data_IF_046120589942
#
_entry.id   IF_046120589942
#
_cell.length_a   1.000
_cell.length_b   1.000
_cell.length_c   1.000
_cell.angle_alpha   90.00
_cell.angle_beta   90.00
_cell.angle_gamma   90.00
#
_symmetry.space_group_name_H-M   'P 1'
#
loop_
_entity.id
_entity.type
_entity.pdbx_description
1 polymer ?
#
# COMPACT_ATOMS: atom_id res chain seq x y z
N UNK A 1 -15.95 -17.95 -7.33
CA UNK A 1 -15.96 -16.60 -6.15
C UNK A 1 -16.40 -15.72 -6.53
N UNK A 2 -17.12 -15.24 -5.73
CA UNK A 2 -18.36 -14.35 -5.63
C UNK A 2 -17.34 -13.16 -5.13
N UNK A 3 -16.95 -12.56 -6.54
CA UNK A 3 -16.65 -10.74 -6.14
C UNK A 3 -14.76 -10.45 -5.72
N UNK A 4 -14.52 -10.48 -6.38
CA UNK A 4 -13.22 -9.63 -6.38
C UNK A 4 -13.27 -8.22 -6.80
N UNK A 5 -12.81 -7.49 -5.81
CA UNK A 5 -13.15 -5.76 -5.93
C UNK A 5 -12.10 -5.06 -6.85
N UNK A 6 -13.00 -4.80 -7.77
CA UNK A 6 -12.50 -3.56 -9.15
C UNK A 6 -11.89 -2.54 -8.27
N UNK A 7 -11.09 -1.74 -9.79
CA UNK A 7 -10.29 -0.34 -9.58
C UNK A 7 -11.35 0.41 -9.58
N UNK A 8 -11.30 1.41 -8.73
CA UNK A 8 -12.51 2.19 -7.96
C UNK A 8 -13.68 1.81 -7.69
N UNK A 9 -14.13 0.50 -6.67
CA UNK A 9 -15.09 0.15 -6.07
C UNK A 9 -14.41 0.34 -4.24
N UNK A 10 -15.52 1.12 -3.80
CA UNK A 10 -15.25 1.08 -2.49
C UNK A 10 -15.01 0.28 -1.36
N UNK A 11 -13.83 0.82 -0.82
CA UNK A 11 -13.17 -0.08 0.27
C UNK A 11 -14.54 -0.89 0.97
N UNK A 12 -14.48 -2.23 1.42
CA UNK A 12 -15.35 -2.20 2.05
C UNK A 12 -15.15 -2.39 3.45
N UNK A 13 -16.35 -1.39 4.06
CA UNK A 13 -16.53 -0.64 5.58
C UNK A 13 -16.45 -2.22 6.44
N UNK A 14 -15.54 -2.57 6.97
CA UNK A 14 -15.57 -4.03 8.01
C UNK A 14 -14.72 -3.39 9.48
N UNK A 15 -15.05 -4.28 10.19
CA UNK A 15 -14.80 -4.46 11.73
C UNK A 15 -13.52 -5.60 11.77
N UNK A 16 -12.60 -5.44 12.85
CA UNK A 16 -11.46 -6.24 13.40
C UNK A 16 -10.70 -6.14 13.96
N UNK A 17 -10.58 -7.25 14.44
CA UNK A 17 -9.71 -7.16 15.49
C UNK A 17 -8.17 -6.83 15.42
N UNK A 18 -7.67 -6.23 15.94
CA UNK A 18 -5.67 -5.87 15.60
C UNK A 18 -5.14 -6.01 16.78
N UNK A 19 -4.00 -5.70 16.46
CA UNK A 19 -2.43 -5.85 17.58
C UNK A 19 -2.91 -4.09 18.47
N UNK A 20 -3.63 -3.68 17.69
CA UNK A 20 -3.85 -1.98 18.72
C UNK A 20 -5.46 -2.15 19.31
N UNK A 21 -6.15 -3.72 19.01
CA UNK A 21 -7.46 -3.08 19.58
C UNK A 21 -8.33 -3.72 18.50
N UNK A 22 -9.73 -3.70 18.67
CA UNK A 22 -10.69 -3.53 17.68
C UNK A 22 -10.67 -2.40 16.77
N UNK A 23 -11.04 -2.41 15.71
CA UNK A 23 -11.34 -1.21 14.97
C UNK A 23 -12.11 -1.71 14.12
N UNK A 24 -12.64 0.12 13.29
CA UNK A 24 -13.18 0.26 12.52
C UNK A 24 -13.11 0.89 11.17
N UNK A 25 -12.60 0.33 9.72
CA UNK A 25 -11.55 0.76 8.72
C UNK A 25 -11.84 1.82 8.27
N UNK A 26 -13.22 2.76 8.04
CA UNK A 26 -13.50 3.83 8.00
C UNK A 26 -12.79 4.79 9.05
N UNK A 27 -13.23 4.74 10.12
CA UNK A 27 -12.71 4.95 11.37
C UNK A 27 -11.11 4.90 12.12
N UNK A 28 -10.52 4.38 11.26
CA UNK A 28 -9.55 4.52 11.74
C UNK A 28 -8.28 5.12 10.45
N UNK A 29 -9.01 4.80 9.38
CA UNK A 29 -8.50 6.03 8.24
C UNK A 29 -8.79 7.06 8.28
N UNK A 30 -10.12 7.54 8.51
CA UNK A 30 -10.27 8.85 9.07
C UNK A 30 -9.92 10.03 7.64
N UNK A 31 -9.67 10.92 7.50
CA UNK A 31 -8.90 12.04 6.67
C UNK A 31 -7.87 11.50 5.47
N UNK A 32 -7.29 10.27 6.32
CA UNK A 32 -6.29 9.51 5.76
C UNK A 32 -6.73 8.50 4.41
N UNK A 33 -5.69 8.51 3.34
CA UNK A 33 -5.39 6.85 2.76
C UNK A 33 -5.03 6.37 3.80
N UNK A 34 -5.45 4.69 3.11
CA UNK A 34 -4.84 3.26 3.20
C UNK A 34 -4.29 2.84 2.63
N UNK A 35 -3.22 1.94 3.06
CA UNK A 35 -2.82 0.59 2.05
C UNK A 35 -2.75 -0.47 2.63
N UNK A 36 -3.78 -1.31 2.57
CA UNK A 36 -4.11 -3.02 3.51
C UNK A 36 -2.82 -3.98 2.14
N UNK A 37 -2.44 -4.15 3.29
CA UNK A 37 -1.51 -5.65 2.83
C UNK A 37 -1.96 -7.06 3.03
N UNK A 38 -1.85 -7.84 2.54
CA UNK A 38 -2.27 -9.08 3.25
C UNK A 38 -0.61 -9.65 3.18
N UNK A 39 -0.54 -10.64 4.64
CA UNK A 39 0.48 -11.85 4.45
C UNK A 39 -0.02 -12.82 4.44
N UNK A 40 0.39 -14.27 4.32
CA UNK A 40 0.27 -15.88 3.86
C UNK A 40 0.15 -16.55 5.61
N UNK A 41 1.17 -16.05 6.36
CA UNK A 41 1.69 -16.54 7.68
C UNK A 41 2.33 -16.13 8.74
N UNK A 42 2.61 -16.34 10.32
CA UNK A 42 3.25 -15.56 10.47
C UNK A 42 3.55 -17.42 11.24
N UNK A 43 5.15 -17.51 11.98
CA UNK A 43 6.28 -16.36 11.47
C UNK A 43 6.69 -17.19 10.35
N UNK A 44 6.90 -16.40 8.67
CA UNK A 44 7.37 -16.97 7.86
C UNK A 44 8.34 -15.81 7.37
N UNK A 45 9.46 -15.83 6.70
CA UNK A 45 10.58 -15.61 6.69
C UNK A 45 11.03 -14.57 5.60
N UNK A 46 10.07 -14.40 4.63
CA UNK A 46 9.94 -13.49 3.55
C UNK A 46 8.45 -12.77 4.30
N UNK A 47 7.72 -13.20 4.92
CA UNK A 47 6.91 -11.85 5.81
C UNK A 47 7.60 -10.84 6.49
N UNK A 48 8.48 -11.49 7.50
CA UNK A 48 9.34 -11.05 8.39
C UNK A 48 10.41 -9.70 7.67
N UNK A 49 10.72 -9.82 7.10
CA UNK A 49 11.08 -8.73 5.79
C UNK A 49 10.57 -8.06 5.57
N UNK A 50 9.49 -8.20 4.87
CA UNK A 50 8.09 -7.39 4.43
C UNK A 50 7.79 -6.24 5.37
N UNK A 51 7.48 -6.94 6.43
CA UNK A 51 6.56 -5.79 7.74
C UNK A 51 8.00 -5.24 8.13
N UNK A 52 9.07 -5.64 8.66
CA UNK A 52 10.46 -4.81 8.54
C UNK A 52 10.61 -3.77 7.67
N UNK A 53 10.78 -3.83 6.57
CA UNK A 53 11.05 -2.64 5.70
C UNK A 53 9.24 -1.74 5.39
N UNK A 54 8.55 -2.57 5.96
CA UNK A 54 6.98 -1.46 5.52
C UNK A 54 7.37 -0.54 7.36
N UNK A 55 8.14 -1.07 8.01
CA UNK A 55 7.68 -0.64 9.42
C UNK A 55 8.97 0.58 9.56
N UNK A 56 10.14 0.35 8.55
CA UNK A 56 11.07 1.08 8.18
C UNK A 56 10.53 2.39 7.61
N UNK A 57 9.32 2.48 6.34
CA UNK A 57 9.05 3.08 5.30
C UNK A 57 8.00 3.88 5.66
N UNK A 58 7.29 3.73 7.29
CA UNK A 58 5.58 3.86 7.92
C UNK A 58 5.82 5.47 8.02
N UNK A 59 7.07 6.39 8.51
CA UNK A 59 7.16 7.27 8.46
C UNK A 59 7.30 8.07 7.11
N UNK A 60 7.64 7.51 5.82
CA UNK A 60 7.27 8.26 4.44
C UNK A 60 6.15 7.91 3.66
N UNK A 61 5.56 7.38 4.52
CA UNK A 61 3.89 6.82 4.04
C UNK A 61 3.27 7.68 4.99
N UNK A 62 3.53 8.30 6.46
CA UNK A 62 2.83 8.85 7.49
C UNK A 62 3.03 10.27 6.55
N UNK A 63 4.11 10.67 6.40
CA UNK A 63 4.25 12.48 5.21
C UNK A 63 3.24 12.82 4.29
N UNK A 64 2.74 11.39 3.49
CA UNK A 64 2.06 11.44 2.70
C UNK A 64 0.82 10.95 2.82
N UNK A 65 0.41 11.34 3.94
CA UNK A 65 -0.75 11.18 4.61
C UNK A 65 -1.55 9.76 4.55
N UNK A 66 -0.93 8.66 4.92
CA UNK A 66 -0.82 7.63 3.94
C UNK A 66 -0.75 6.43 5.57
N UNK A 67 -1.66 5.77 5.76
CA UNK A 67 -2.19 4.87 6.96
C UNK A 67 -1.64 3.12 6.62
N UNK A 68 -0.28 2.72 7.01
CA UNK A 68 -0.79 1.46 6.83
C UNK A 68 -0.95 0.13 7.66
N UNK A 69 -1.86 -0.38 6.88
CA UNK A 69 -2.23 -1.86 8.05
C UNK A 69 -2.33 -3.02 7.18
N UNK A 70 -1.16 -3.96 7.70
CA UNK A 70 -0.74 -5.19 7.01
C UNK A 70 -2.25 -6.06 8.15
N UNK A 71 -2.85 -7.02 6.81
CA UNK A 71 -3.80 -8.00 7.06
C UNK A 71 -3.10 -9.60 7.04
N UNK A 72 -3.12 -10.19 8.64
CA UNK A 72 -2.53 -11.36 8.78
C UNK A 72 -3.80 -12.14 7.94
N UNK A 73 -3.88 -12.57 7.08
CA UNK A 73 -4.77 -13.51 5.98
C UNK A 73 -4.35 -15.10 7.24
N UNK A 74 -3.60 -14.87 8.22
CA UNK A 74 -3.44 -15.90 9.12
C UNK A 74 -4.23 -16.65 9.72
N UNK A 75 -4.33 -18.08 10.67
CA UNK A 75 -5.15 -18.63 11.54
C UNK A 75 -4.73 -18.36 13.11
N UNK A 76 -3.45 -17.07 13.02
CA UNK A 76 -2.65 -16.52 14.11
C UNK A 76 -3.84 -15.89 15.57
N UNK A 77 -3.45 -15.99 16.19
CA UNK A 77 -3.73 -14.91 17.39
C UNK A 77 -3.34 -13.58 17.42
N UNK A 78 -4.45 -12.70 17.69
CA UNK A 78 -3.53 -10.90 18.54
C UNK A 78 -2.32 -11.49 18.89
N UNK A 79 -2.03 -12.60 19.66
CA UNK A 79 -0.97 -12.55 20.97
C UNK A 79 -0.20 -13.13 19.89
N UNK A 80 0.17 -14.11 18.98
CA UNK A 80 1.00 -14.80 17.93
C UNK A 80 1.59 -13.46 17.18
N UNK A 81 0.86 -12.56 16.58
CA UNK A 81 1.01 -11.14 15.91
C UNK A 81 1.84 -9.97 16.78
N UNK A 82 1.63 -9.74 18.09
CA UNK A 82 2.30 -9.06 18.86
C UNK A 82 3.65 -9.80 19.10
N UNK A 83 3.87 -11.59 19.47
CA UNK A 83 5.19 -11.51 19.62
C UNK A 83 5.89 -11.84 18.32
N UNK A 84 5.53 -12.34 17.27
CA UNK A 84 6.09 -11.95 16.23
C UNK A 84 6.33 -10.92 15.80
N UNK A 85 6.34 -9.38 16.53
CA UNK A 85 6.32 -7.83 16.06
C UNK A 85 7.83 -7.89 16.34
N UNK A 86 7.81 -8.53 17.96
CA UNK A 86 9.26 -8.84 18.69
C UNK A 86 10.82 -9.05 17.58
N UNK A 87 10.07 -9.80 17.10
CA UNK A 87 10.49 -10.55 15.85
C UNK A 87 11.27 -9.43 14.68
N UNK A 88 10.18 -9.01 14.21
CA UNK A 88 10.08 -7.54 13.20
C UNK A 88 10.98 -6.48 13.17
N UNK A 89 10.93 -6.46 14.88
CA UNK A 89 11.85 -5.12 15.25
C UNK A 89 12.99 -5.43 15.38
N UNK A 90 13.60 -6.72 15.75
CA UNK A 90 14.70 -7.78 16.23
C UNK A 90 15.52 -7.63 14.81
N UNK A 91 15.19 -8.17 14.15
CA UNK A 91 15.18 -8.12 12.62
C UNK A 91 15.80 -6.85 11.81
N UNK A 92 14.86 -5.42 12.30
CA UNK A 92 15.34 -4.09 11.65
C UNK A 92 16.97 -3.89 12.99
N UNK A 93 16.92 -4.43 13.92
CA UNK A 93 18.00 -3.86 14.98
C UNK A 93 17.37 -2.77 15.42
N UNK A 94 16.09 -2.96 16.10
CA UNK A 94 15.29 -2.06 16.89
C UNK A 94 15.32 -2.95 17.99
N UNK A 95 14.98 -2.25 19.06
CA UNK A 95 14.23 -2.80 20.47
C UNK A 95 13.58 -3.65 20.66
N UNK A 96 13.16 -5.11 20.71
CA UNK A 96 12.85 -6.09 20.56
C UNK A 96 11.17 -5.89 21.04
N UNK A 97 10.16 -4.95 20.90
CA UNK A 97 9.15 -4.56 21.33
C UNK A 97 8.05 -5.36 20.76
N UNK A 98 6.79 -5.12 20.94
CA UNK A 98 5.33 -5.78 20.70
C UNK A 98 4.62 -4.31 19.30
N UNK A 99 5.96 -3.32 19.63
CA UNK A 99 5.07 -2.59 19.21
C UNK A 99 5.65 -2.09 17.51
N UNK A 100 4.96 -2.23 16.87
CA UNK A 100 4.94 -1.44 15.39
C UNK A 100 4.76 -0.27 14.98
N UNK A 101 4.62 0.69 13.97
CA UNK A 101 4.20 1.84 13.61
C UNK A 101 2.62 2.14 12.84
N UNK A 102 2.10 0.49 12.92
CA UNK A 102 0.36 -0.27 12.76
C UNK A 102 0.13 -1.12 13.26
N UNK A 103 -1.34 -1.28 13.44
CA UNK A 103 -1.68 -2.58 13.77
C UNK A 103 -1.75 -3.48 12.42
N UNK A 104 -1.52 -4.38 12.93
CA UNK A 104 -1.73 -5.83 12.28
C UNK A 104 -3.12 -6.52 12.70
N UNK A 105 -4.13 -6.44 11.47
CA UNK A 105 -5.32 -7.20 11.31
C UNK A 105 -5.93 -8.48 11.45
N UNK A 106 -6.36 -9.08 12.38
CA UNK A 106 -6.52 -10.86 12.74
C UNK A 106 -7.85 -10.75 11.35
N UNK A 107 -7.27 -11.44 10.97
CA UNK A 107 -8.79 -12.24 9.83
C UNK A 107 -9.28 -13.22 10.56
N UNK A 108 -10.84 -12.95 11.00
CA UNK A 108 -11.62 -14.19 11.30
C UNK A 108 -12.26 -14.65 10.61
N UNK A 109 -12.01 -15.06 9.10
CA UNK A 109 -12.99 -15.48 8.24
C UNK A 109 -12.42 -16.65 7.61
N UNK A 110 -10.87 -16.82 8.79
CA UNK A 110 -9.95 -17.90 7.59
C UNK A 110 -9.88 -17.75 6.26
N UNK A 111 -9.98 -16.73 5.61
CA UNK A 111 -10.30 -16.82 3.85
C UNK A 111 -8.93 -17.80 3.88
N UNK A 112 -9.43 -18.70 2.31
CA UNK A 112 -8.05 -19.71 2.01
C UNK A 112 -7.80 -18.53 1.37
N UNK A 113 -6.09 -17.99 1.36
CA UNK A 113 -5.48 -17.49 0.46
C UNK A 113 -4.17 -17.77 -0.16
N UNK A 114 -4.06 -17.71 -1.38
CA UNK A 114 -3.08 -18.01 -2.15
C UNK A 114 -2.26 -16.88 -2.81
N UNK A 115 -2.43 -15.59 -2.43
CA UNK A 115 -1.81 -14.43 -2.64
C UNK A 115 -1.27 -13.36 -2.04
N UNK A 116 -0.20 -12.64 -1.98
CA UNK A 116 0.17 -11.65 -1.13
C UNK A 116 -0.40 -10.52 -1.91
N UNK A 117 -2.11 -9.73 -1.37
CA UNK A 117 -2.54 -8.37 -2.18
C UNK A 117 -2.08 -7.44 -1.51
N UNK A 118 -1.80 -6.04 -2.38
CA UNK A 118 -1.96 -4.78 -1.75
C UNK A 118 -3.16 -4.78 -2.52
N UNK A 119 -3.46 -3.74 -1.54
CA UNK A 119 -4.54 -2.79 -2.33
C UNK A 119 -4.60 -1.54 -1.50
N UNK A 120 -4.31 -0.56 -2.10
CA UNK A 120 -3.94 1.04 -1.88
C UNK A 120 -5.71 1.65 -2.23
N UNK A 121 -5.89 2.30 -0.83
CA UNK A 121 -7.65 2.30 -0.85
C UNK A 121 -8.24 3.11 -1.68
N UNK A 122 -9.69 3.15 -1.83
CA UNK A 122 -10.12 3.42 -3.42
C UNK A 122 -10.21 2.45 -4.17
N UNK A 123 -9.43 1.43 -4.20
CA UNK A 123 -8.81 0.19 -5.10
C UNK A 123 -8.33 1.05 -6.62
N UNK A 124 -7.42 1.87 -6.20
CA UNK A 124 -7.04 2.62 -7.33
C UNK A 124 -5.75 1.76 -7.81
N UNK A 125 -5.04 1.54 -6.85
CA UNK A 125 -4.23 -0.01 -7.56
C UNK A 125 -4.33 -1.19 -6.28
N UNK A 126 -4.17 -2.50 -7.66
CA UNK A 126 -3.97 -3.74 -6.39
C UNK A 126 -3.01 -4.48 -7.30
N UNK A 127 -1.76 -5.18 -6.44
CA UNK A 127 -1.19 -5.89 -6.41
C UNK A 127 -0.84 -7.14 -6.23
N UNK A 128 -1.05 -8.52 -7.13
CA UNK A 128 -0.93 -9.90 -6.42
C UNK A 128 0.48 -10.09 -7.19
N UNK A 129 1.06 -10.63 -6.10
CA UNK A 129 2.05 -11.23 -6.04
C UNK A 129 2.17 -12.96 -5.28
N UNK A 130 2.65 -14.01 -5.53
CA UNK A 130 2.71 -15.46 -5.02
C UNK A 130 3.37 -15.04 -3.84
N UNK A 131 3.46 -15.87 -2.88
CA UNK A 131 4.03 -15.98 -0.98
C UNK A 131 5.50 -16.25 -1.53
N UNK A 132 6.20 -16.74 -2.19
CA UNK A 132 7.58 -17.23 -2.80
C UNK A 132 8.46 -15.70 -3.05
N UNK A 133 7.45 -14.54 -3.97
CA UNK A 133 7.63 -13.07 -4.52
C UNK A 133 7.56 -12.08 -3.25
N UNK A 134 8.93 -11.39 -2.55
CA UNK A 134 8.97 -10.96 -2.00
C UNK A 134 8.38 -9.18 -2.46
N UNK A 135 7.07 -8.23 -2.10
CA UNK A 135 7.27 -7.13 -2.28
C UNK A 135 8.16 -6.02 -2.63
N UNK A 136 8.39 -4.84 -3.62
CA UNK A 136 9.02 -4.08 -3.77
C UNK A 136 8.32 -2.81 -2.58
N UNK A 137 8.39 -2.69 -1.77
CA UNK A 137 7.67 -1.00 -1.12
C UNK A 137 7.93 -0.07 -1.40
N UNK A 138 9.48 0.44 -1.93
CA UNK A 138 9.91 1.06 -2.51
C UNK A 138 9.10 2.05 -3.79
N UNK A 139 8.19 0.99 -4.93
CA UNK A 139 7.38 0.63 -5.81
C UNK A 139 6.03 1.02 -5.19
N UNK A 140 5.30 0.45 -3.98
CA UNK A 140 4.63 0.98 -3.37
C UNK A 140 4.70 2.30 -2.99
N UNK A 141 5.68 3.04 -2.57
CA UNK A 141 5.87 4.56 -2.03
C UNK A 141 5.43 5.28 -3.32
N UNK A 142 6.25 4.76 -4.61
CA UNK A 142 6.53 5.54 -5.82
C UNK A 142 4.73 5.54 -6.35
N UNK A 143 4.13 4.46 -6.52
CA UNK A 143 2.58 4.65 -6.90
C UNK A 143 1.91 5.61 -5.74
N UNK A 144 2.06 5.40 -4.86
CA UNK A 144 1.11 6.28 -4.03
C UNK A 144 1.28 8.18 -4.08
N UNK A 145 2.46 8.30 -4.54
CA UNK A 145 3.35 9.39 -4.68
C UNK A 145 3.16 9.34 -6.22
N UNK A 146 2.55 8.60 -7.44
CA UNK A 146 1.82 9.25 -8.79
C UNK A 146 0.57 9.26 -8.59
N UNK A 147 -0.20 8.11 -7.49
CA UNK A 147 -1.55 8.76 -7.62
C UNK A 147 -2.12 9.54 -6.62
N UNK A 148 -1.13 10.38 -5.85
CA UNK A 148 -1.70 11.53 -5.16
C UNK A 148 -1.56 13.34 -6.13
N UNK A 149 -0.27 12.78 -7.44
CA UNK A 149 -0.02 13.64 -8.03
C UNK A 149 -1.08 13.74 -9.12
N UNK A 150 -1.72 12.72 -9.70
CA UNK A 150 -2.26 12.90 -11.02
C UNK A 150 -4.03 13.21 -10.12
N UNK A 151 -4.35 12.65 -8.78
CA UNK A 151 -5.30 12.88 -8.12
C UNK A 151 -5.43 14.86 -8.40
N UNK A 152 -4.33 15.45 -7.70
CA UNK A 152 -4.13 16.88 -7.73
C UNK A 152 -4.12 17.61 -8.73
N UNK A 153 -3.17 17.09 -10.11
CA UNK A 153 -3.10 17.83 -11.16
C UNK A 153 -3.13 16.82 -12.23
N UNK A 154 -3.69 17.76 -13.71
CA UNK A 154 -4.26 16.93 -15.05
C UNK A 154 -3.02 16.52 -15.65
N UNK A 155 -1.78 15.20 -14.85
CA UNK A 155 -0.98 14.87 -15.64
C UNK A 155 -0.63 13.14 -15.33
N UNK A 156 -0.42 12.64 -16.14
CA UNK A 156 -0.10 10.56 -15.70
C UNK A 156 1.55 10.63 -15.74
N UNK A 157 2.06 9.80 -15.06
CA UNK A 157 3.71 9.41 -14.89
C UNK A 157 3.86 8.58 -15.96
N UNK A 158 4.81 8.24 -16.63
CA UNK A 158 5.20 7.51 -17.73
C UNK A 158 5.91 6.88 -17.00
N UNK A 159 6.32 5.65 -17.69
CA UNK A 159 7.10 4.07 -17.57
C UNK A 159 8.31 4.53 -16.63
N UNK A 160 8.90 3.64 -15.49
CA UNK A 160 9.58 4.22 -14.68
C UNK A 160 9.61 4.94 -14.20
N UNK A 161 8.31 6.37 -14.13
CA UNK A 161 8.83 7.54 -13.47
C UNK A 161 8.90 7.26 -11.80
N UNK A 162 9.84 8.38 -11.94
CA UNK A 162 10.24 8.46 -10.55
C UNK A 162 9.89 10.01 -9.93
N UNK A 163 9.84 10.21 -8.80
CA UNK A 163 9.51 11.87 -7.84
C UNK A 163 10.39 12.62 -8.31
N UNK A 164 10.19 13.73 -8.81
CA UNK A 164 10.54 15.09 -9.38
C UNK A 164 10.93 14.20 -11.00
N UNK A 165 10.92 13.87 -11.64
CA UNK A 165 10.76 13.13 -13.16
C UNK A 165 9.77 14.04 -14.04
N UNK A 166 9.72 13.90 -15.18
CA UNK A 166 9.08 14.15 -16.32
C UNK A 166 7.67 13.79 -16.25
N UNK A 167 6.49 14.48 -16.21
CA UNK A 167 5.24 13.67 -15.96
C UNK A 167 5.00 14.36 -17.75
N UNK A 168 3.75 13.23 -18.00
CA UNK A 168 2.47 13.28 -19.17
C UNK A 168 1.41 14.07 -19.38
N UNK A 169 1.19 14.89 -20.78
CA UNK A 169 -0.18 15.64 -20.20
C UNK A 169 -0.87 14.73 -20.72
N UNK A 170 -2.02 15.13 -20.13
CA UNK A 170 -3.80 14.43 -19.91
C UNK A 170 -3.89 14.56 -21.89
N UNK A 171 -4.01 13.61 -22.79
CA UNK A 171 -4.69 13.85 -23.70
C UNK A 171 -5.93 14.15 -24.13
N UNK A 172 -6.84 14.12 -22.93
CA UNK A 172 -8.45 15.70 -23.41
C UNK A 172 -7.78 16.70 -22.99
N UNK A 173 -6.31 17.24 -22.88
CA UNK A 173 -6.27 18.81 -22.39
C UNK A 173 -5.94 18.80 -23.98
N UNK A 174 -6.63 19.79 -24.50
CA UNK A 174 -6.63 20.60 -26.08
C UNK A 174 -5.62 21.50 -25.44
N UNK A 175 -4.70 21.34 -27.15
CA UNK A 175 -3.50 21.85 -26.93
C UNK A 175 -3.58 23.63 -26.97
N UNK A 176 -3.04 24.37 -26.67
CA UNK A 176 -3.24 25.48 -25.97
C UNK A 176 -1.27 26.35 -27.18
N UNK A 177 -0.58 25.21 -26.93
CA UNK A 177 1.18 25.37 -27.37
C UNK A 177 1.61 24.55 -27.69
N UNK A 178 2.82 24.01 -28.75
CA UNK A 178 3.58 23.30 -29.73
C UNK A 178 4.38 22.64 -28.54
N UNK A 179 4.58 21.30 -28.74
CA UNK A 179 5.32 20.61 -27.79
C UNK A 179 6.70 19.93 -28.28
N UNK A 180 7.39 19.79 -27.86
CA UNK A 180 8.35 19.07 -28.49
C UNK A 180 9.24 17.80 -29.04
N UNK A 181 7.94 17.58 -29.33
CA UNK A 181 7.74 15.85 -29.54
C UNK A 181 7.59 15.34 -31.22
N UNK A 182 7.11 16.83 -31.51
CA UNK A 182 6.31 16.90 -33.01
C UNK A 182 5.51 15.95 -33.14
N UNK A 183 5.17 15.02 -31.63
CA UNK A 183 3.82 14.38 -32.16
C UNK A 183 2.75 14.51 -31.20
N UNK A 184 1.27 15.46 -31.47
CA UNK A 184 0.17 15.71 -30.53
C UNK A 184 -0.03 14.95 -29.53
N UNK A 185 0.30 13.41 -29.37
CA UNK A 185 -0.38 12.90 -28.38
C UNK A 185 0.40 12.50 -27.26
N UNK A 186 2.34 12.64 -27.33
CA UNK A 186 3.42 12.83 -26.66
C UNK A 186 4.02 13.74 -26.25
N UNK A 187 3.10 14.35 -25.08
CA UNK A 187 3.49 15.65 -24.43
C UNK A 187 3.94 15.33 -23.30
N UNK A 188 5.21 16.07 -22.89
CA UNK A 188 5.74 15.27 -21.58
C UNK A 188 6.35 16.96 -20.76
N UNK A 189 6.08 17.52 -19.66
CA UNK A 189 6.28 18.93 -18.95
C UNK A 189 7.23 18.38 -17.59
N UNK A 190 8.13 18.96 -17.10
CA UNK A 190 9.27 19.05 -15.56
C UNK A 190 7.61 18.73 -14.91
N UNK A 191 7.57 18.00 -13.45
CA UNK A 191 6.54 17.63 -12.74
C UNK A 191 6.60 19.21 -11.90
N UNK A 192 4.61 19.18 -12.15
CA UNK A 192 5.07 20.81 -11.23
C UNK A 192 4.36 20.94 -9.92
#
# INVERSE_FOLDING_TARGET
>A
MPGGQLLGDMAPNFEANTTAGRIHLQDFLGNSRGILFSHPRDPAPVCCTELGRAAKLAPEFAKRNVKLIPIALSIDSVEDHLAWSKGINAYNGEEPTEKLPFPIIKDEKDMPVTAHVVFIVEAEAVYHLPATTGRNFDETLRVVTSLQLTAEKRVATPVDWKDGGSVMVLPTIPEEEEFPSGKKHLRSLPQP
#
